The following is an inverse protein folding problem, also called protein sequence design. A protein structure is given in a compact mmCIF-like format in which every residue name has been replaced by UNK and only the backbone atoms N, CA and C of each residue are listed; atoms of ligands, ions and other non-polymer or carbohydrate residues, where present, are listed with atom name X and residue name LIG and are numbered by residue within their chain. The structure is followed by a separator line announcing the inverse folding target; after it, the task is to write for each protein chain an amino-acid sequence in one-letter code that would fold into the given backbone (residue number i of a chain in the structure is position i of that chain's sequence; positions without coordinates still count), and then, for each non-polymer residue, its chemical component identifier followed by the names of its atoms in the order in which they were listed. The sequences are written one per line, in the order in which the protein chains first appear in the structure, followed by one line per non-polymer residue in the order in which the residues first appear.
data_IF_934043665843
#
_entry.id   IF_934043665843
#
_cell.length_a   1.000
_cell.length_b   1.000
_cell.length_c   1.000
_cell.angle_alpha   90.00
_cell.angle_beta   90.00
_cell.angle_gamma   90.00
#
_symmetry.space_group_name_H-M   'P 1'
#
loop_
_entity.id
_entity.type
_entity.pdbx_description
1 polymer ?
2 polymer ?
3 non-polymer ?
4 water ?
#
# COMPACT_ATOMS: atom_id res chain seq x y z
N UNK A 1 -11.47 -7.87 16.96
CA UNK A 1 -10.38 -7.17 16.21
C UNK A 1 -9.24 -6.77 17.12
N UNK A 2 -8.02 -7.11 16.70
CA UNK A 2 -6.85 -6.60 17.41
C UNK A 2 -6.72 -5.08 17.18
N UNK A 3 -5.85 -4.45 17.96
CA UNK A 3 -5.63 -3.03 17.85
C UNK A 3 -5.10 -2.69 16.47
N UNK A 4 -4.28 -3.57 15.90
CA UNK A 4 -3.69 -3.30 14.56
C UNK A 4 -4.81 -3.26 13.56
N UNK A 5 -5.67 -4.27 13.60
CA UNK A 5 -6.79 -4.35 12.67
C UNK A 5 -7.79 -3.16 12.82
N UNK A 6 -7.99 -2.67 14.03
CA UNK A 6 -8.81 -1.47 14.27
C UNK A 6 -8.18 -0.21 13.67
N UNK A 7 -6.86 -0.05 13.87
CA UNK A 7 -6.15 1.12 13.35
C UNK A 7 -6.12 1.07 11.85
N UNK A 8 -5.96 -0.16 11.36
CA UNK A 8 -5.96 -0.38 9.90
C UNK A 8 -7.35 -0.07 9.31
N UNK A 9 -8.42 -0.50 9.95
CA UNK A 9 -9.73 -0.18 9.39
C UNK A 9 -9.98 1.34 9.41
N UNK A 10 -9.46 2.06 10.40
CA UNK A 10 -9.60 3.49 10.45
C UNK A 10 -8.83 4.12 9.29
N UNK A 11 -7.59 3.71 9.07
CA UNK A 11 -6.87 4.27 7.92
C UNK A 11 -7.61 4.02 6.65
N UNK A 12 -8.12 2.78 6.49
CA UNK A 12 -8.88 2.39 5.27
C UNK A 12 -10.20 3.14 5.09
N UNK A 13 -10.86 3.46 6.23
CA UNK A 13 -12.07 4.23 6.17
C UNK A 13 -11.73 5.65 5.71
N UNK A 14 -10.63 6.22 6.21
CA UNK A 14 -10.25 7.55 5.80
C UNK A 14 -9.93 7.55 4.31
N UNK A 15 -9.18 6.52 3.88
CA UNK A 15 -8.79 6.36 2.47
C UNK A 15 -10.06 6.31 1.55
N UNK A 16 -11.04 5.49 1.91
CA UNK A 16 -12.29 5.35 1.15
C UNK A 16 -13.08 6.64 1.13
N UNK A 17 -12.93 7.46 2.15
CA UNK A 17 -13.55 8.79 2.26
C UNK A 17 -12.80 9.81 1.50
N UNK A 18 -11.69 9.46 0.87
CA UNK A 18 -10.93 10.44 0.13
C UNK A 18 -10.12 11.36 1.03
N UNK A 19 -9.84 10.93 2.27
CA UNK A 19 -9.05 11.71 3.25
C UNK A 19 -7.67 11.06 3.34
N UNK A 20 -6.86 11.34 2.33
CA UNK A 20 -5.58 10.69 2.10
C UNK A 20 -4.46 11.04 3.08
N UNK A 21 -4.33 12.30 3.51
CA UNK A 21 -3.27 12.66 4.46
C UNK A 21 -3.60 12.05 5.79
N UNK A 22 -4.90 12.07 6.10
CA UNK A 22 -5.39 11.50 7.30
C UNK A 22 -5.08 9.95 7.30
N UNK A 23 -5.30 9.28 6.19
CA UNK A 23 -5.04 7.88 6.08
C UNK A 23 -3.54 7.60 6.25
N UNK A 24 -2.69 8.40 5.61
CA UNK A 24 -1.25 8.27 5.69
C UNK A 24 -0.87 8.25 7.14
N UNK A 25 -1.43 9.15 7.93
CA UNK A 25 -1.05 9.24 9.33
C UNK A 25 -1.39 7.97 10.12
N UNK A 26 -2.52 7.37 9.84
CA UNK A 26 -2.90 6.10 10.43
C UNK A 26 -2.00 4.96 9.99
N UNK A 27 -1.74 4.91 8.70
CA UNK A 27 -0.80 3.94 8.11
C UNK A 27 0.59 4.03 8.69
N UNK A 28 1.07 5.25 8.96
CA UNK A 28 2.35 5.41 9.71
C UNK A 28 2.36 4.68 11.05
N UNK A 29 1.23 4.70 11.75
CA UNK A 29 1.06 3.95 13.02
C UNK A 29 1.09 2.44 12.80
N UNK A 30 0.52 1.95 11.70
CA UNK A 30 0.71 0.52 11.30
C UNK A 30 2.16 0.13 11.10
N UNK A 31 2.90 0.96 10.38
CA UNK A 31 4.35 0.74 10.16
C UNK A 31 5.12 0.71 11.48
N UNK A 32 4.85 1.71 12.32
CA UNK A 32 5.46 1.76 13.65
C UNK A 32 5.12 0.57 14.53
N UNK A 33 3.87 0.16 14.55
CA UNK A 33 3.46 -0.93 15.40
C UNK A 33 3.94 -2.31 14.89
N UNK A 34 3.86 -2.48 13.60
CA UNK A 34 4.27 -3.74 12.93
C UNK A 34 5.20 -3.44 11.73
N UNK A 35 6.48 -3.14 12.00
CA UNK A 35 7.42 -2.74 10.97
C UNK A 35 7.74 -3.79 9.89
N UNK A 36 7.49 -5.07 10.15
CA UNK A 36 7.71 -6.15 9.21
C UNK A 36 6.40 -6.61 8.54
N UNK A 37 5.33 -5.83 8.66
CA UNK A 37 4.06 -6.14 7.98
C UNK A 37 3.98 -5.25 6.73
N UNK A 38 4.11 -5.87 5.53
CA UNK A 38 3.95 -5.13 4.26
C UNK A 38 2.68 -4.28 4.11
N UNK A 39 1.61 -4.57 4.84
CA UNK A 39 0.33 -3.92 4.56
C UNK A 39 0.40 -2.46 4.87
N UNK A 40 1.12 -2.03 5.92
CA UNK A 40 1.18 -0.61 6.19
C UNK A 40 1.83 0.19 5.10
N UNK A 41 2.96 -0.34 4.59
CA UNK A 41 3.71 0.27 3.51
C UNK A 41 2.86 0.31 2.25
N UNK A 42 2.20 -0.81 1.92
CA UNK A 42 1.39 -0.89 0.69
C UNK A 42 0.24 0.12 0.70
N UNK A 43 -0.48 0.16 1.82
CA UNK A 43 -1.60 1.07 2.03
C UNK A 43 -1.07 2.52 2.02
N UNK A 44 -0.04 2.79 2.78
CA UNK A 44 0.56 4.14 2.77
C UNK A 44 0.97 4.54 1.33
N UNK A 45 1.50 3.61 0.55
CA UNK A 45 1.92 3.94 -0.87
C UNK A 45 0.74 4.37 -1.73
N UNK A 46 -0.40 3.69 -1.56
CA UNK A 46 -1.64 4.08 -2.33
C UNK A 46 -2.10 5.45 -1.94
N UNK A 47 -2.10 5.73 -0.65
CA UNK A 47 -2.57 7.06 -0.20
C UNK A 47 -1.65 8.13 -0.70
N UNK A 48 -0.35 7.84 -0.73
CA UNK A 48 0.60 8.79 -1.28
C UNK A 48 0.42 9.04 -2.79
N UNK A 49 0.14 8.00 -3.53
CA UNK A 49 -0.06 8.14 -4.93
C UNK A 49 -1.29 9.05 -5.17
N UNK A 50 -2.32 8.90 -4.33
CA UNK A 50 -3.52 9.72 -4.47
C UNK A 50 -3.22 11.18 -4.22
N UNK A 51 -2.21 11.44 -3.40
CA UNK A 51 -1.76 12.78 -3.11
C UNK A 51 -0.69 13.30 -4.09
N UNK A 52 -0.23 12.47 -5.01
CA UNK A 52 0.78 12.91 -5.97
C UNK A 52 2.15 12.90 -5.30
N UNK A 53 2.26 12.24 -4.15
CA UNK A 53 3.58 12.15 -3.46
C UNK A 53 4.36 10.91 -3.95
N UNK A 54 4.80 10.98 -5.20
CA UNK A 54 5.34 9.80 -5.85
C UNK A 54 6.63 9.30 -5.31
N UNK A 55 7.49 10.21 -4.86
CA UNK A 55 8.77 9.82 -4.35
C UNK A 55 8.66 9.06 -3.04
N UNK A 56 7.86 9.56 -2.09
CA UNK A 56 7.67 8.83 -0.83
C UNK A 56 6.96 7.44 -1.09
N UNK A 57 6.06 7.39 -2.05
CA UNK A 57 5.42 6.13 -2.43
C UNK A 57 6.45 5.12 -2.87
N UNK A 58 7.39 5.54 -3.74
CA UNK A 58 8.45 4.64 -4.19
C UNK A 58 9.20 4.13 -2.98
N UNK A 59 9.58 5.02 -2.07
CA UNK A 59 10.28 4.62 -0.84
C UNK A 59 9.47 3.61 -0.02
N UNK A 60 8.11 3.76 0.03
CA UNK A 60 7.31 2.86 0.87
C UNK A 60 7.21 1.53 0.17
N UNK A 61 7.16 1.53 -1.15
CA UNK A 61 7.05 0.26 -1.88
C UNK A 61 8.30 -0.57 -1.73
N UNK A 62 9.45 0.10 -1.85
CA UNK A 62 10.73 -0.58 -1.73
C UNK A 62 10.88 -1.17 -0.35
N UNK A 63 10.51 -0.39 0.66
CA UNK A 63 10.54 -0.85 2.07
C UNK A 63 9.62 -2.00 2.32
N UNK A 64 8.35 -1.91 1.90
CA UNK A 64 7.44 -3.03 2.08
C UNK A 64 7.88 -4.31 1.37
N UNK A 65 8.46 -4.21 0.21
CA UNK A 65 8.89 -5.41 -0.46
C UNK A 65 10.00 -6.19 0.28
N UNK A 66 10.76 -5.50 1.12
CA UNK A 66 11.76 -6.14 1.99
C UNK A 66 11.10 -7.12 2.93
N UNK A 67 9.80 -6.92 3.26
CA UNK A 67 9.08 -7.79 4.18
C UNK A 67 8.03 -8.70 3.51
N UNK A 68 8.01 -8.69 2.18
CA UNK A 68 7.10 -9.55 1.44
C UNK A 68 7.80 -10.78 0.83
N UNK A 69 7.19 -11.95 1.04
CA UNK A 69 7.60 -13.21 0.45
C UNK A 69 7.12 -13.27 -1.00
N UNK A 70 7.43 -14.36 -1.70
CA UNK A 70 6.85 -14.61 -3.02
C UNK A 70 5.36 -14.72 -2.98
N UNK A 71 4.71 -14.32 -4.07
CA UNK A 71 3.28 -14.48 -4.27
C UNK A 71 3.17 -15.38 -5.49
N UNK A 72 2.60 -16.57 -5.32
CA UNK A 72 2.67 -17.61 -6.33
C UNK A 72 1.39 -17.72 -7.15
N UNK A 73 0.39 -16.89 -6.84
CA UNK A 73 -0.92 -17.02 -7.49
C UNK A 73 -1.39 -15.66 -8.03
N UNK A 74 -0.54 -15.05 -8.84
CA UNK A 74 -0.76 -13.64 -9.22
C UNK A 74 -1.86 -13.59 -10.29
N UNK A 75 -2.79 -12.64 -10.18
CA UNK A 75 -3.85 -12.57 -11.19
C UNK A 75 -3.31 -12.06 -12.53
N UNK A 76 -3.85 -12.56 -13.61
CA UNK A 76 -3.52 -12.06 -14.98
C UNK A 76 -3.69 -10.56 -15.11
N UNK A 77 -4.76 -10.02 -14.57
CA UNK A 77 -5.01 -8.53 -14.66
C UNK A 77 -3.86 -7.78 -14.03
N UNK A 78 -3.39 -8.29 -12.91
CA UNK A 78 -2.25 -7.71 -12.17
C UNK A 78 -0.98 -7.71 -13.02
N UNK A 79 -0.77 -8.80 -13.75
CA UNK A 79 0.40 -8.95 -14.61
C UNK A 79 0.30 -8.01 -15.79
N UNK A 80 -0.89 -7.89 -16.39
CA UNK A 80 -1.08 -6.93 -17.46
C UNK A 80 -0.83 -5.50 -17.03
N UNK A 81 -1.26 -5.18 -15.83
CA UNK A 81 -1.13 -3.78 -15.28
C UNK A 81 0.33 -3.50 -14.92
N UNK A 82 0.98 -4.46 -14.26
CA UNK A 82 2.38 -4.31 -13.90
C UNK A 82 3.33 -4.24 -15.12
N UNK A 83 3.14 -5.15 -16.05
CA UNK A 83 3.94 -5.22 -17.25
C UNK A 83 3.72 -3.96 -18.11
N UNK A 84 2.52 -3.41 -18.11
CA UNK A 84 2.21 -2.14 -18.84
C UNK A 84 3.06 -1.00 -18.28
N UNK A 85 3.06 -0.88 -16.95
CA UNK A 85 3.85 0.18 -16.28
C UNK A 85 5.34 -0.03 -16.37
N UNK A 86 5.75 -1.30 -16.26
CA UNK A 86 7.16 -1.68 -16.33
C UNK A 86 7.71 -1.27 -17.67
N UNK A 87 6.99 -1.63 -18.71
CA UNK A 87 7.37 -1.34 -20.08
C UNK A 87 7.29 0.15 -20.44
N UNK A 88 6.24 0.85 -19.98
CA UNK A 88 6.12 2.33 -20.17
C UNK A 88 7.31 2.99 -19.54
N UNK A 89 7.70 2.49 -18.37
CA UNK A 89 8.85 3.02 -17.62
C UNK A 89 10.12 2.83 -18.41
N UNK A 90 10.27 1.66 -19.02
CA UNK A 90 11.50 1.28 -19.71
C UNK A 90 11.64 1.98 -21.06
N UNK A 91 10.52 2.41 -21.64
CA UNK A 91 10.56 3.31 -22.78
C UNK A 91 10.81 4.72 -22.23
N UNK B 1 -8.80 -7.42 -2.25
CA UNK B 1 -9.44 -6.24 -2.84
C UNK B 1 -8.70 -6.04 -4.19
N UNK B 2 -9.13 -5.04 -4.92
CA UNK B 2 -8.62 -4.79 -6.27
C UNK B 2 -7.25 -4.04 -6.23
N UNK B 3 -6.60 -3.93 -7.36
CA UNK B 3 -5.28 -3.32 -7.41
C UNK B 3 -5.27 -1.91 -6.87
N UNK B 4 -6.37 -1.20 -7.09
CA UNK B 4 -6.47 0.24 -6.78
C UNK B 4 -6.99 0.38 -5.36
N UNK B 5 -7.23 -0.73 -4.67
CA UNK B 5 -7.85 -0.64 -3.33
C UNK B 5 -6.83 -0.91 -2.24
N UNK B 6 -7.15 -0.51 -1.01
CA UNK B 6 -6.30 -0.79 0.14
C UNK B 6 -6.64 -2.16 0.77
N UNK B 7 -5.83 -2.54 1.76
CA UNK B 7 -5.93 -3.87 2.39
C UNK B 7 -6.08 -3.78 3.89
X LIG C 1 -2.22 -10.43 -7.86
#
# INVERSE_FOLDING_TARGET
MSQFEKQKEQGNSLFKQGLYREAVHCYDQLITAQPQNPVGYSNKAMALIKLGEYTQAIQMCQQGLRYTSTAEHVAIRSKLQYRLELAQGAVGSVQIPVVEVDELPEGYDRS
SRMEEVD
CL CL
#
